data_IF_267706872947
#
_entry.id   IF_267706872947
#
_cell.length_a   1.000
_cell.length_b   1.000
_cell.length_c   1.000
_cell.angle_alpha   90.00
_cell.angle_beta   90.00
_cell.angle_gamma   90.00
#
_symmetry.space_group_name_H-M   'P 1'
#
loop_
_entity.id
_entity.type
_entity.pdbx_description
1 polymer ?
#
# COMPACT_ATOMS: atom_id res chain seq x y z
N UNK A 1 0.18 -14.31 -2.64
CA UNK A 1 1.64 -13.78 -3.51
C UNK A 1 1.26 -12.39 -3.85
N UNK A 2 0.38 -12.77 -5.04
CA UNK A 2 0.15 -11.48 -6.00
C UNK A 2 -0.03 -10.22 -5.06
N UNK A 3 -1.22 -10.05 -4.27
CA UNK A 3 -1.50 -9.29 -3.37
C UNK A 3 -0.34 -8.29 -2.71
N UNK A 4 0.59 -9.10 -2.03
CA UNK A 4 1.48 -8.94 -1.03
C UNK A 4 2.73 -7.84 -2.05
N UNK A 5 2.76 -8.85 -3.23
CA UNK A 5 3.32 -7.67 -4.10
C UNK A 5 2.74 -6.62 -4.99
N UNK A 6 1.45 -6.46 -5.14
CA UNK A 6 1.12 -5.64 -5.92
C UNK A 6 1.18 -4.20 -4.39
N UNK A 7 0.66 -4.36 -3.21
CA UNK A 7 1.10 -3.38 -2.36
C UNK A 7 2.50 -3.66 -1.97
N UNK A 8 3.77 -4.50 -1.88
CA UNK A 8 5.14 -3.96 -1.77
C UNK A 8 5.41 -3.11 -3.04
N UNK A 9 5.23 -3.61 -3.80
CA UNK A 9 5.56 -2.26 -5.31
C UNK A 9 5.29 -0.85 -5.29
N UNK A 10 3.72 -0.80 -3.91
CA UNK A 10 3.67 0.81 -3.92
C UNK A 10 4.53 1.15 -3.24
N UNK A 11 5.26 0.06 -1.98
CA UNK A 11 6.19 0.84 -1.21
C UNK A 11 7.53 0.91 -2.00
N UNK A 12 8.03 0.50 -2.80
CA UNK A 12 9.27 0.62 -3.43
C UNK A 12 8.81 1.76 -4.41
N UNK A 13 7.97 2.10 -5.11
CA UNK A 13 7.53 3.20 -5.61
C UNK A 13 7.49 4.76 -4.94
N UNK A 14 7.05 4.48 -3.58
CA UNK A 14 7.05 5.53 -2.54
C UNK A 14 8.37 5.69 -2.31
N UNK A 15 8.76 4.88 -1.82
CA UNK A 15 10.91 4.91 -1.55
C UNK A 15 11.35 6.23 -2.66
N UNK A 16 11.00 5.48 -4.04
CA UNK A 16 11.80 6.08 -4.70
C UNK A 16 11.26 7.41 -5.48
N UNK A 17 10.06 7.79 -4.37
CA UNK A 17 9.33 9.46 -4.50
C UNK A 17 8.85 9.40 -6.68
N UNK A 18 8.23 7.86 -6.39
CA UNK A 18 7.49 8.16 -8.10
C UNK A 18 5.87 8.68 -7.87
N UNK A 19 5.35 9.37 -7.14
CA UNK A 19 4.33 9.87 -7.15
C UNK A 19 3.69 9.70 -8.51
N UNK A 20 4.13 10.12 -9.78
CA UNK A 20 3.48 10.32 -10.89
C UNK A 20 2.83 8.92 -11.61
N UNK A 21 3.60 7.39 -10.85
CA UNK A 21 3.83 6.09 -11.60
C UNK A 21 2.50 5.52 -10.54
N UNK A 22 2.43 5.82 -9.11
CA UNK A 22 1.72 5.21 -8.14
C UNK A 22 0.12 6.27 -8.21
N UNK A 23 0.10 7.75 -8.70
CA UNK A 23 -1.26 8.11 -8.90
C UNK A 23 -2.04 7.45 -10.63
N UNK A 24 -0.80 7.53 -11.48
CA UNK A 24 -1.69 6.37 -12.62
C UNK A 24 -1.98 4.69 -12.27
N UNK A 25 -1.55 4.38 -11.10
CA UNK A 25 -1.50 3.04 -10.66
C UNK A 25 -3.24 3.21 -10.16
N UNK A 26 -3.05 4.70 -8.83
CA UNK A 26 -4.38 4.54 -7.85
C UNK A 26 -5.48 5.48 -7.94
N UNK A 27 -5.18 6.24 -9.50
CA UNK A 27 -6.23 6.98 -9.88
C UNK A 27 -8.01 6.50 -9.74
N UNK A 28 -7.61 5.27 -10.35
CA UNK A 28 -9.78 4.66 -10.40
C UNK A 28 -9.80 4.18 -8.51
N UNK A 29 -9.05 4.76 -7.80
CA UNK A 29 -9.66 4.78 -6.02
C UNK A 29 -9.38 5.93 -5.48
N UNK A 30 -9.11 7.12 -6.37
CA UNK A 30 -8.87 8.73 -5.86
C UNK A 30 -7.67 9.18 -5.25
N UNK A 31 -6.62 7.91 -5.69
CA UNK A 31 -5.51 8.57 -5.04
C UNK A 31 -4.57 9.35 -6.11
N UNK A 32 -4.62 10.50 -6.91
CA UNK A 32 -3.78 10.63 -7.96
C UNK A 32 -2.02 11.23 -7.54
N UNK A 33 -1.34 11.75 -8.37
CA UNK A 33 -0.50 11.87 -8.09
C UNK A 33 0.02 12.81 -6.78
N UNK A 34 -0.73 13.74 -6.81
CA UNK A 34 -0.75 14.89 -5.58
C UNK A 34 -0.74 14.59 -4.09
N UNK A 35 -1.77 13.51 -4.46
CA UNK A 35 -2.23 13.02 -3.19
C UNK A 35 -1.36 11.85 -2.83
N UNK A 36 -0.68 11.54 -3.78
CA UNK A 36 0.92 10.77 -3.42
C UNK A 36 2.06 11.49 -3.00
N UNK A 37 2.44 12.64 -3.44
CA UNK A 37 3.17 13.46 -3.00
C UNK A 37 3.08 14.01 -1.45
N UNK A 38 1.43 13.97 -1.21
CA UNK A 38 1.26 14.79 0.15
C UNK A 38 1.54 13.66 0.91
N UNK A 39 1.40 12.61 0.81
CA UNK A 39 1.39 11.50 2.11
C UNK A 39 3.25 11.20 2.15
N UNK A 40 3.71 11.08 0.96
CA UNK A 40 5.58 11.42 0.83
C UNK A 40 6.35 12.38 1.90
N UNK A 41 5.37 13.26 1.24
CA UNK A 41 5.88 15.16 2.44
C UNK A 41 5.52 14.34 4.13
N UNK A 42 4.46 13.81 3.97
CA UNK A 42 4.37 13.82 5.05
C UNK A 42 5.30 12.60 5.89
N UNK A 43 5.47 11.42 5.46
CA UNK A 43 5.95 9.94 5.71
C UNK A 43 7.57 11.10 6.30
N UNK A 44 8.34 11.64 5.16
CA UNK A 44 9.52 12.14 5.37
C UNK A 44 9.67 13.28 6.39
N UNK A 45 8.81 13.93 6.58
CA UNK A 45 9.25 15.12 7.56
C UNK A 45 9.00 14.45 8.59
N UNK A 46 8.84 13.25 8.76
CA UNK A 46 8.44 11.93 10.16
C UNK A 46 9.98 11.58 10.04
N UNK A 47 9.93 10.72 9.12
CA UNK A 47 11.48 9.59 9.30
C UNK A 47 12.16 9.98 7.67
N UNK A 48 13.73 9.72 7.65
CA UNK A 48 14.61 10.46 6.79
C UNK A 48 14.96 9.03 5.43
N UNK A 49 14.19 7.95 5.74
CA UNK A 49 14.06 6.78 4.78
C UNK A 49 13.29 5.78 4.79
N UNK A 50 13.10 5.13 3.69
CA UNK A 50 12.06 3.57 3.90
C UNK A 50 12.73 2.65 3.46
N UNK A 51 12.93 1.56 4.46
CA UNK A 51 13.49 0.41 3.68
C UNK A 51 12.58 -0.59 2.52
N UNK A 52 13.61 -1.10 1.79
CA UNK A 52 12.66 -1.71 0.45
C UNK A 52 13.53 -3.03 -0.02
N UNK A 53 13.99 -3.12 1.19
CA UNK A 53 14.87 -4.84 1.36
C UNK A 53 14.52 -6.13 1.21
N UNK A 54 15.23 -7.45 1.39
CA UNK A 54 14.24 -8.34 2.21
C UNK A 54 13.27 -7.94 3.10
N UNK A 55 14.08 -7.83 4.52
CA UNK A 55 13.13 -7.47 5.53
C UNK A 55 11.87 -6.75 5.65
N UNK A 56 11.95 -5.69 4.76
CA UNK A 56 11.02 -4.77 4.59
C UNK A 56 9.72 -5.35 4.13
N UNK A 57 10.30 -6.31 3.07
CA UNK A 57 9.33 -7.41 2.13
C UNK A 57 8.50 -8.68 2.82
N UNK A 58 9.23 -8.66 4.37
CA UNK A 58 8.40 -9.62 5.34
C UNK A 58 7.07 -10.19 5.49
N UNK A 59 6.80 -11.25 5.40
CA UNK A 59 5.38 -11.19 5.39
C UNK A 59 4.85 -10.80 6.86
N UNK A 60 5.71 -10.12 7.85
CA UNK A 60 5.34 -9.64 8.80
C UNK A 60 4.50 -7.82 8.84
N UNK A 61 5.08 -7.71 7.55
CA UNK A 61 5.09 -6.29 7.64
C UNK A 61 3.60 -5.91 6.70
N UNK A 62 2.87 -7.23 6.53
CA UNK A 62 1.45 -7.30 5.74
C UNK A 62 0.26 -8.32 6.86
N UNK A 63 -0.57 -7.23 6.68
CA UNK A 63 -2.05 -7.81 7.10
C UNK A 63 -2.77 -8.27 6.16
N UNK A 64 -3.67 -8.80 5.91
CA UNK A 64 -4.33 -9.92 4.98
C UNK A 64 -5.67 -10.18 5.68
N UNK A 65 -7.07 -9.39 6.08
CA UNK A 65 -7.78 -9.86 6.55
C UNK A 65 -8.93 -10.52 5.24
N UNK A 66 -9.28 -11.74 4.72
CA UNK A 66 -9.84 -12.58 3.82
C UNK A 66 -10.93 -12.41 4.45
N UNK A 67 -11.43 -11.89 5.65
CA UNK A 67 -13.00 -12.53 6.12
C UNK A 67 -14.46 -11.93 5.20
N UNK A 68 -14.38 -12.39 4.31
CA UNK A 68 -15.41 -12.65 3.01
C UNK A 68 -16.87 -12.40 3.70
N UNK A 69 -17.02 -12.79 4.64
CA UNK A 69 -18.37 -13.13 5.67
C UNK A 69 -19.11 -11.71 6.14
N UNK A 70 -17.49 -10.79 6.63
CA UNK A 70 -17.84 -9.84 7.22
C UNK A 70 -17.92 -8.13 6.33
N UNK A 71 -16.99 -8.96 5.68
CA UNK A 71 -16.50 -7.87 4.27
C UNK A 71 -17.23 -8.40 2.62
N UNK A 72 -18.42 -8.83 2.39
CA UNK A 72 -18.79 -9.23 1.35
C UNK A 72 -18.02 -8.78 0.00
N UNK A 73 -17.15 -9.80 -0.73
CA UNK A 73 -16.70 -9.02 -2.16
C UNK A 73 -15.44 -8.30 -1.93
N UNK A 74 -14.79 -7.91 -0.74
CA UNK A 74 -13.03 -7.35 -0.65
C UNK A 74 -12.69 -8.55 0.33
N UNK A 75 -11.01 -8.14 0.29
CA UNK A 75 -10.16 -8.33 1.32
C UNK A 75 -10.05 -7.02 1.70
N UNK A 76 -9.33 -6.68 3.25
CA UNK A 76 -8.81 -5.67 3.85
C UNK A 76 -7.37 -5.80 3.75
N UNK A 77 -6.56 -5.41 3.46
CA UNK A 77 -5.27 -4.97 3.50
C UNK A 77 -4.50 -4.37 3.97
N UNK A 78 -3.47 -4.48 4.52
CA UNK A 78 -2.39 -3.16 5.43
C UNK A 78 -1.02 -3.73 5.33
N UNK A 79 -0.20 -2.82 4.24
CA UNK A 79 0.94 -2.84 4.01
C UNK A 79 1.92 -1.81 5.40
N UNK A 80 2.67 -2.53 6.26
CA UNK A 80 3.05 -1.04 7.10
C UNK A 80 4.99 -1.07 6.62
N UNK A 81 4.99 0.18 6.51
CA UNK A 81 6.45 0.24 6.41
C UNK A 81 7.76 0.51 7.05
N UNK A 82 8.90 -0.34 6.71
CA UNK A 82 9.84 -0.17 7.37
C UNK A 82 10.61 1.07 7.49
N UNK A 83 10.72 1.80 8.65
CA UNK A 83 11.20 3.08 8.88
C UNK A 83 12.72 2.70 9.83
N UNK A 84 12.95 3.88 9.81
CA UNK A 84 14.90 3.66 10.31
C UNK A 84 14.69 3.25 11.65
N UNK A 85 13.88 3.65 12.51
CA UNK A 85 13.90 3.74 13.79
C UNK A 85 12.83 2.58 14.12
N UNK A 86 12.43 1.31 13.18
CA UNK A 86 11.65 0.32 13.68
C UNK A 86 10.11 0.25 14.43
N UNK A 87 9.76 1.99 13.78
CA UNK A 87 8.16 2.12 15.07
C UNK A 87 7.29 1.54 14.47
N UNK A 88 7.35 1.52 12.78
CA UNK A 88 6.30 0.66 12.32
C UNK A 88 4.77 1.62 12.46
N UNK A 89 4.60 2.61 12.52
CA UNK A 89 3.54 3.31 12.39
C UNK A 89 2.71 4.05 11.10
N UNK A 90 3.66 3.54 10.44
CA UNK A 90 3.13 4.23 8.81
C UNK A 90 2.99 2.89 8.09
N UNK A 91 1.88 3.26 7.02
CA UNK A 91 1.67 2.65 5.86
C UNK A 91 0.86 2.52 5.26
N UNK A 92 0.25 1.69 4.32
CA UNK A 92 -0.92 1.51 3.33
C UNK A 92 -2.09 0.77 3.91
N UNK A 93 -3.30 1.76 3.75
CA UNK A 93 -4.54 0.68 3.92
C UNK A 93 -5.15 0.47 2.51
N UNK A 94 -5.30 -0.41 2.70
CA UNK A 94 -6.25 -0.83 1.24
C UNK A 94 -7.34 -1.75 0.88
N UNK A 95 -8.31 -1.75 0.00
CA UNK A 95 -9.25 -2.81 -0.25
C UNK A 95 -8.93 -3.87 -1.78
N UNK A 96 -8.65 -5.00 -1.69
CA UNK A 96 -8.86 -5.58 -2.67
C UNK A 96 -10.16 -6.02 -3.65
N UNK A 97 -10.74 -5.71 -4.57
CA UNK A 97 -11.66 -6.12 -5.17
C UNK A 97 -11.56 -7.34 -5.60
N UNK A 98 -12.19 -8.24 -5.09
CA UNK A 98 -12.20 -9.75 -5.08
C UNK A 98 -12.80 -9.95 -7.05
N UNK A 99 -14.08 -9.18 -7.34
CA UNK A 99 -15.00 -9.44 -8.40
C UNK A 99 -13.96 -8.93 -10.01
N UNK A 100 -13.21 -7.43 -9.36
CA UNK A 100 -12.40 -6.99 -10.30
C UNK A 100 -11.02 -7.93 -10.70
N UNK A 101 -10.55 -8.13 -9.12
CA UNK A 101 -9.25 -9.01 -9.59
C UNK A 101 -9.70 -10.40 -10.11
N UNK A 102 -10.44 -10.88 -10.46
CA UNK A 102 -10.94 -11.99 -11.18
C UNK A 102 -11.00 -11.89 -12.29
N UNK A 103 -11.89 -10.60 -12.83
CA UNK A 103 -11.60 -10.40 -14.01
C UNK A 103 -10.52 -9.63 -14.77
N UNK A 104 -10.19 -9.26 -13.99
CA UNK A 104 -8.31 -8.37 -14.27
C UNK A 104 -7.32 -10.01 -14.75
N UNK A 105 -7.17 -10.33 -13.78
CA UNK A 105 -6.08 -11.76 -13.89
C UNK A 105 -4.51 -11.32 -13.05
N UNK A 106 -5.47 -9.81 -12.24
CA UNK A 106 -4.23 -9.85 -11.23
C UNK A 106 -5.15 -8.70 -10.09
N UNK A 107 -4.58 -8.44 -8.68
CA UNK A 107 -5.30 -7.82 -7.99
C UNK A 107 -5.52 -6.08 -8.12
N UNK A 108 -6.91 -6.08 -7.60
CA UNK A 108 -7.66 -4.25 -8.04
C UNK A 108 -7.75 -4.43 -6.67
N UNK A 109 -6.50 -3.49 -6.44
CA UNK A 109 -6.31 -2.46 -5.31
C UNK A 109 -7.16 -0.78 -4.95
N UNK A 110 -7.61 -0.68 -3.85
CA UNK A 110 -8.45 -0.04 -4.09
C UNK A 110 -7.92 0.90 -2.11
N UNK A 111 -6.73 2.09 -2.68
CA UNK A 111 -6.22 2.72 -1.73
C UNK A 111 -7.24 3.67 -0.41
N UNK A 112 -7.49 3.18 0.22
CA UNK A 112 -8.17 4.00 1.58
C UNK A 112 -7.26 4.86 2.14
N UNK A 113 -5.98 4.89 2.75
CA UNK A 113 -5.03 5.72 3.09
C UNK A 113 -3.66 5.33 3.25
N UNK A 114 -3.01 6.32 2.82
CA UNK A 114 -1.50 6.22 3.05
C UNK A 114 -0.97 7.24 4.25
N UNK A 115 -0.47 7.11 5.44
CA UNK A 115 0.00 7.78 6.95
C UNK A 115 -0.06 6.82 7.69
N UNK A 116 -0.02 7.40 8.90
CA UNK A 116 -0.14 7.00 9.95
C UNK A 116 -0.93 6.45 10.75
N UNK A 117 -0.86 4.96 11.48
CA UNK A 117 -1.92 4.38 11.68
C UNK A 117 -2.99 4.34 12.69
#
# INVERSE_FOLDING_TARGET
MMVRNALFRRVELFADERDRILGELDEVSGWDADAWADAMDDYFDAYDDIYTDAEARSPKLVQIDDNVREHPGIWKVQQTFADPEDNFDWGIRAEVDLAASDDAGYPVLKILSVGEF
#
